data_IF_413538528817
#
_entry.id   IF_413538528817
#
_cell.length_a   1.000
_cell.length_b   1.000
_cell.length_c   1.000
_cell.angle_alpha   90.00
_cell.angle_beta   90.00
_cell.angle_gamma   90.00
#
_symmetry.space_group_name_H-M   'P 1'
#
loop_
_entity.id
_entity.type
_entity.pdbx_description
1 polymer ?
#
# COMPACT_ATOMS: atom_id res chain seq x y z
N UNK A 1 -23.92 11.04 11.55
CA UNK A 1 -22.90 11.86 12.08
C UNK A 1 -21.25 11.82 11.04
N UNK A 2 -21.62 12.69 10.59
CA UNK A 2 -20.46 13.53 9.51
C UNK A 2 -19.23 13.49 10.28
N UNK A 3 -18.17 12.63 10.47
CA UNK A 3 -16.80 12.55 10.87
C UNK A 3 -15.86 13.89 10.50
N UNK A 4 -15.68 14.82 11.39
CA UNK A 4 -14.97 16.03 10.88
C UNK A 4 -13.83 15.95 11.03
N UNK A 5 -13.35 14.57 11.32
CA UNK A 5 -11.87 13.94 10.32
C UNK A 5 -11.91 14.07 8.86
N UNK A 6 -13.23 13.82 8.53
CA UNK A 6 -13.50 13.70 6.96
C UNK A 6 -12.54 14.72 6.26
N UNK A 7 -13.30 15.92 6.67
CA UNK A 7 -12.94 17.26 5.80
C UNK A 7 -11.06 17.55 6.24
N UNK A 8 -11.02 17.48 7.38
CA UNK A 8 -9.83 17.48 7.40
C UNK A 8 -8.63 16.48 6.76
N UNK A 9 -9.09 15.53 6.96
CA UNK A 9 -8.57 13.95 6.09
C UNK A 9 -8.35 14.38 4.61
N UNK A 10 -9.82 14.91 3.97
CA UNK A 10 -9.19 15.27 2.43
C UNK A 10 -8.29 16.22 2.25
N UNK A 11 -8.65 17.43 2.92
CA UNK A 11 -7.91 18.48 2.94
C UNK A 11 -6.26 18.38 2.70
N UNK A 12 -5.71 16.92 3.97
CA UNK A 12 -4.37 16.69 4.00
C UNK A 12 -3.81 15.80 2.87
N UNK A 13 -5.23 15.11 2.46
CA UNK A 13 -5.15 14.10 1.66
C UNK A 13 -4.91 14.56 -0.18
N UNK A 14 -5.58 16.37 -0.08
CA UNK A 14 -5.58 16.92 -1.51
C UNK A 14 -3.88 17.33 -1.83
N UNK A 15 -3.63 17.98 -0.38
CA UNK A 15 -1.81 18.63 -0.09
C UNK A 15 -0.58 17.53 -0.20
N UNK A 16 -1.26 16.09 -0.03
CA UNK A 16 -0.08 15.44 0.33
C UNK A 16 -0.69 14.19 -0.86
N UNK A 17 -1.40 14.17 -1.90
CA UNK A 17 -2.19 13.10 -2.82
C UNK A 17 -0.93 11.81 -3.06
N UNK A 18 0.27 11.85 -3.18
CA UNK A 18 1.54 10.58 -3.18
C UNK A 18 1.69 9.65 -2.18
N UNK A 19 1.18 11.18 -0.72
CA UNK A 19 1.57 9.95 0.41
C UNK A 19 0.70 9.37 0.69
N UNK A 20 -0.70 10.30 0.57
CA UNK A 20 -2.41 9.61 1.01
C UNK A 20 -2.70 8.05 -0.54
N UNK A 21 -2.09 8.22 -1.83
CA UNK A 21 -2.31 7.17 -2.25
C UNK A 21 -1.15 5.99 -1.82
N UNK A 22 -0.14 6.31 -1.57
CA UNK A 22 0.83 5.01 -0.80
C UNK A 22 0.09 4.76 0.09
N UNK A 23 0.09 5.32 1.27
CA UNK A 23 -0.72 4.40 2.23
C UNK A 23 -1.90 3.70 1.52
N UNK A 24 -2.67 4.31 1.20
CA UNK A 24 -3.77 3.61 0.23
C UNK A 24 -3.97 2.07 0.08
N UNK A 25 -2.22 2.16 -1.16
CA UNK A 25 -1.73 1.04 -1.63
C UNK A 25 -1.41 -0.16 -0.85
N UNK A 26 -0.86 0.77 -0.10
CA UNK A 26 0.15 -0.22 1.31
C UNK A 26 -1.11 -1.14 1.69
N UNK A 27 -2.39 -0.89 2.31
CA UNK A 27 -3.14 -1.08 2.98
C UNK A 27 -4.11 -2.39 2.20
N UNK A 28 -4.34 -2.04 1.02
CA UNK A 28 -4.97 -2.85 0.07
C UNK A 28 -3.96 -4.18 -0.43
N UNK A 29 -2.57 -3.64 -0.71
CA UNK A 29 -1.53 -4.72 -0.93
C UNK A 29 -1.53 -5.65 0.73
N UNK A 30 -1.88 -5.37 2.13
CA UNK A 30 -1.58 -5.83 2.89
C UNK A 30 -2.76 -6.61 3.06
N UNK A 31 -4.03 -6.10 2.76
CA UNK A 31 -5.29 -6.59 2.74
C UNK A 31 -5.38 -8.19 1.96
N UNK A 32 -5.11 -7.73 0.81
CA UNK A 32 -4.84 -8.67 -0.14
C UNK A 32 -4.07 -9.89 -0.04
N UNK A 33 -2.76 -9.55 0.94
CA UNK A 33 -2.01 -10.71 1.09
C UNK A 33 -2.85 -11.68 1.85
N UNK A 34 -3.20 -11.12 3.02
CA UNK A 34 -3.44 -11.54 4.24
C UNK A 34 -5.05 -12.39 3.96
N UNK A 35 -5.95 -11.96 3.24
CA UNK A 35 -7.05 -12.63 3.13
C UNK A 35 -7.95 -13.01 1.82
N UNK A 36 -6.97 -12.84 0.34
CA UNK A 36 -7.53 -12.77 -0.71
C UNK A 36 -6.65 -13.49 -1.71
N UNK A 37 -5.13 -13.80 -1.51
CA UNK A 37 -4.00 -14.39 -2.31
C UNK A 37 -4.13 -15.53 -2.26
N UNK A 38 -3.80 -16.18 -3.05
CA UNK A 38 -3.89 -17.51 -3.33
C UNK A 38 -2.06 -18.33 -3.40
N UNK A 39 -1.93 -19.03 -3.40
CA UNK A 39 -0.61 -19.98 -3.42
C UNK A 39 0.06 -19.40 -4.33
N UNK A 40 0.07 -19.49 -5.37
CA UNK A 40 0.65 -19.26 -6.81
C UNK A 40 1.13 -17.18 -6.55
N UNK A 41 -0.45 -16.64 -5.89
CA UNK A 41 0.27 -14.98 -5.96
C UNK A 41 0.98 -15.05 -4.82
N UNK A 42 1.06 -15.65 -3.51
CA UNK A 42 1.96 -15.47 -2.53
C UNK A 42 3.29 -15.89 -3.08
N UNK A 43 3.92 -16.60 -3.96
CA UNK A 43 4.94 -17.03 -4.76
C UNK A 43 5.34 -16.48 -5.91
N UNK A 44 4.86 -15.33 -6.39
CA UNK A 44 5.14 -14.64 -7.19
C UNK A 44 5.05 -13.48 -6.48
N UNK A 45 4.32 -12.94 -5.45
CA UNK A 45 4.98 -11.84 -4.46
C UNK A 45 6.15 -12.29 -3.60
N UNK A 46 6.31 -12.70 -3.55
CA UNK A 46 7.72 -13.34 -2.68
C UNK A 46 8.85 -13.10 -3.82
N UNK A 47 8.60 -13.42 -5.20
CA UNK A 47 9.89 -13.22 -6.18
C UNK A 47 9.76 -11.55 -6.08
N UNK A 48 8.74 -10.90 -6.40
CA UNK A 48 8.63 -9.74 -7.00
C UNK A 48 9.53 -8.77 -5.62
N UNK A 49 9.18 -8.71 -4.37
CA UNK A 49 10.00 -9.09 -2.78
C UNK A 49 10.99 -8.74 -3.06
N UNK A 50 11.70 -9.98 -3.19
CA UNK A 50 13.26 -10.30 -3.59
C UNK A 50 14.11 -9.69 -4.58
N UNK A 51 13.37 -9.40 -5.60
CA UNK A 51 14.01 -8.49 -6.94
C UNK A 51 14.48 -7.28 -5.78
N UNK A 52 13.30 -6.06 -5.58
CA UNK A 52 13.05 -5.11 -5.08
C UNK A 52 13.98 -4.68 -3.97
N UNK A 53 13.84 -5.88 -3.16
CA UNK A 53 15.01 -5.53 -1.95
C UNK A 53 16.22 -5.86 -2.72
N UNK A 54 17.17 -6.72 -3.80
CA UNK A 54 18.11 -6.58 -4.27
C UNK A 54 18.28 -5.04 -4.38
N UNK A 55 17.86 -4.64 -5.45
CA UNK A 55 17.22 -2.96 -6.15
C UNK A 55 17.53 -1.99 -5.06
N UNK A 56 17.56 -2.25 -4.30
CA UNK A 56 17.27 -1.30 -2.96
C UNK A 56 18.44 -1.19 -2.22
N UNK A 57 19.29 -2.10 -1.72
CA UNK A 57 20.53 -2.84 -1.71
C UNK A 57 21.52 -2.50 -2.06
N UNK A 58 21.29 -2.28 -3.75
CA UNK A 58 22.52 -1.50 -4.20
C UNK A 58 22.30 -0.51 -4.50
N UNK A 59 21.09 0.32 -4.53
CA UNK A 59 21.13 1.66 -4.12
C UNK A 59 21.58 2.75 -3.46
#
# INVERSE_FOLDING_TARGET
MTNKQTEANKRWQEKNKARAKYLSDRSRARSFIKKAATLEDLSEFSGLIKKRSIEFKNS
#
